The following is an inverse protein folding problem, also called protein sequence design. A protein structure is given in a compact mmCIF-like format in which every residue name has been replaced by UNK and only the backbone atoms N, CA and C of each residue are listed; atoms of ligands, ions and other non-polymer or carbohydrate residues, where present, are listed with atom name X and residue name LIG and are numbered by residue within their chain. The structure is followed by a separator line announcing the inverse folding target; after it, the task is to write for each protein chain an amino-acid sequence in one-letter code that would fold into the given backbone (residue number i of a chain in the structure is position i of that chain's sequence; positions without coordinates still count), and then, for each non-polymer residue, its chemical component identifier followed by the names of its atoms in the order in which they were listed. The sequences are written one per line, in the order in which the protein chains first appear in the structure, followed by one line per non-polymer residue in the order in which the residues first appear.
data_IF_888656823809
#
_entry.id   IF_888656823809
#
_cell.length_a   1.000
_cell.length_b   1.000
_cell.length_c   1.000
_cell.angle_alpha   90.00
_cell.angle_beta   90.00
_cell.angle_gamma   90.00
#
_symmetry.space_group_name_H-M   'P 1'
#
loop_
_entity.id
_entity.type
_entity.pdbx_description
1 polymer ?
#
# COMPACT_ATOMS: atom_id res chain seq x y z
N UNK A 1 -9.28 20.98 13.32
CA UNK A 1 -7.80 21.31 12.49
C UNK A 1 -7.62 20.67 11.26
N UNK A 2 -8.70 21.52 10.41
CA UNK A 2 -8.33 21.24 8.66
C UNK A 2 -7.14 20.72 7.93
N UNK A 3 -6.76 19.76 8.21
CA UNK A 3 -5.38 19.91 7.60
C UNK A 3 -4.75 20.15 6.25
N UNK A 4 -5.91 20.62 5.33
CA UNK A 4 -5.39 20.15 3.58
C UNK A 4 -6.00 21.05 3.03
N UNK A 5 -5.01 21.67 2.16
CA UNK A 5 -4.93 22.35 0.87
C UNK A 5 -6.82 22.02 0.03
N UNK A 6 -8.10 23.06 -0.04
CA UNK A 6 -8.88 22.62 -0.80
C UNK A 6 -8.38 21.96 -2.46
N UNK A 7 -9.28 21.25 -2.81
CA UNK A 7 -9.13 20.27 -4.36
C UNK A 7 -8.16 21.20 -5.44
N UNK A 8 -8.77 22.68 -5.33
CA UNK A 8 -8.10 23.63 -6.38
C UNK A 8 -6.50 23.74 -6.10
N UNK A 9 -6.18 23.92 -4.91
CA UNK A 9 -4.77 24.02 -4.98
C UNK A 9 -4.04 22.85 -5.53
N UNK A 10 -4.37 21.87 -5.83
CA UNK A 10 -3.24 20.70 -6.33
C UNK A 10 -3.01 21.05 -7.76
N UNK A 11 -4.14 22.04 -8.43
CA UNK A 11 -3.59 22.56 -9.78
C UNK A 11 -4.32 21.42 -11.28
N UNK A 12 -3.09 21.00 -11.64
CA UNK A 12 -3.46 20.29 -12.94
C UNK A 12 -3.91 18.62 -12.41
N UNK A 13 -3.00 17.95 -11.16
CA UNK A 13 -4.25 16.85 -10.48
C UNK A 13 -5.46 17.43 -10.07
N UNK A 14 -5.93 18.14 -9.77
CA UNK A 14 -6.97 18.34 -9.18
C UNK A 14 -8.01 17.96 -10.98
N UNK A 15 -7.54 18.80 -11.50
CA UNK A 15 -8.41 18.90 -13.10
C UNK A 15 -8.37 17.17 -13.29
N UNK A 16 -7.26 16.62 -13.22
CA UNK A 16 -7.58 14.64 -13.75
C UNK A 16 -8.68 13.86 -12.67
N UNK A 17 -8.87 14.77 -11.51
CA UNK A 17 -9.69 13.72 -10.86
C UNK A 17 -10.96 13.83 -11.42
N UNK A 18 -11.91 12.88 -11.11
CA UNK A 18 -13.49 12.76 -11.69
C UNK A 18 -14.73 12.85 -10.56
N UNK A 19 -13.99 11.74 -9.27
CA UNK A 19 -14.60 11.89 -8.04
C UNK A 19 -13.90 11.48 -7.13
N UNK A 20 -14.01 11.76 -5.67
CA UNK A 20 -13.36 11.68 -4.34
C UNK A 20 -13.97 10.24 -4.06
N UNK A 21 -13.46 9.50 -3.82
CA UNK A 21 -13.52 8.03 -3.14
C UNK A 21 -13.79 7.60 -1.94
N UNK A 22 -12.61 8.37 -1.42
CA UNK A 22 -12.21 8.24 0.47
C UNK A 22 -11.24 9.74 0.37
N UNK A 23 -12.25 10.29 1.13
CA UNK A 23 -11.91 11.55 1.87
C UNK A 23 -10.33 11.17 2.38
N UNK A 24 -9.61 12.33 3.13
CA UNK A 24 -8.28 12.23 3.86
C UNK A 24 -8.98 11.74 5.38
N UNK A 25 -10.09 12.29 6.01
CA UNK A 25 -10.61 12.02 7.15
C UNK A 25 -11.06 10.45 7.09
N UNK A 26 -11.65 10.49 6.06
CA UNK A 26 -11.87 8.67 6.00
C UNK A 26 -10.50 7.91 6.13
N UNK A 27 -9.56 8.22 5.42
CA UNK A 27 -8.27 7.65 5.50
C UNK A 27 -7.62 7.33 6.90
N UNK A 28 -7.30 8.80 7.60
CA UNK A 28 -7.15 8.94 8.74
C UNK A 28 -7.49 8.08 9.78
N UNK A 29 -8.98 8.35 9.35
CA UNK A 29 -9.44 7.45 10.64
C UNK A 29 -9.39 6.12 10.59
N UNK A 30 -9.92 5.50 8.92
CA UNK A 30 -9.10 3.93 9.20
C UNK A 30 -7.76 3.70 9.42
N UNK A 31 -6.83 4.83 9.22
CA UNK A 31 -5.56 4.33 9.55
C UNK A 31 -5.32 4.05 10.69
N UNK A 32 -6.04 5.00 11.82
CA UNK A 32 -6.25 4.77 13.13
C UNK A 32 -6.35 3.92 14.13
N UNK A 33 -7.47 3.25 13.45
CA UNK A 33 -8.25 2.02 13.78
C UNK A 33 -7.37 0.90 13.53
N UNK A 34 -6.82 0.78 12.38
CA UNK A 34 -5.54 -0.05 12.10
C UNK A 34 -4.43 -0.20 13.06
N UNK A 35 -4.41 1.07 13.02
CA UNK A 35 -2.61 1.23 14.32
C UNK A 35 -3.02 0.93 15.47
N UNK A 36 -4.63 0.53 15.97
CA UNK A 36 -5.38 0.63 17.28
C UNK A 36 -5.14 -0.97 17.39
N UNK A 37 -5.64 -1.67 16.41
CA UNK A 37 -5.59 -2.77 16.17
C UNK A 37 -4.52 -4.06 16.16
N UNK A 38 -3.28 -3.02 15.07
CA UNK A 38 -1.92 -3.81 15.00
C UNK A 38 -1.18 -3.57 16.97
N UNK A 39 -1.64 -2.36 17.24
CA UNK A 39 -1.03 -2.17 18.73
C UNK A 39 -1.35 -3.30 19.70
N UNK A 40 -2.42 -3.49 19.98
CA UNK A 40 -3.15 -4.68 20.62
C UNK A 40 -2.97 -6.07 20.82
N UNK A 41 -2.67 -6.70 19.03
CA UNK A 41 -2.33 -7.96 18.65
C UNK A 41 -0.93 -7.95 18.64
N UNK A 42 -0.32 -6.77 18.69
CA UNK A 42 1.69 -7.08 18.93
C UNK A 42 2.15 -6.68 19.82
N UNK A 43 0.89 -6.56 20.94
CA UNK A 43 1.58 -5.60 22.64
C UNK A 43 2.83 -6.67 22.95
N UNK A 44 4.03 -6.15 23.04
CA UNK A 44 5.27 -6.78 23.71
C UNK A 44 5.96 -7.87 22.81
N UNK A 45 5.95 -7.97 21.52
CA UNK A 45 5.75 -8.82 20.51
C UNK A 45 7.10 -7.92 19.56
N UNK A 46 7.43 -6.33 19.67
CA UNK A 46 7.92 -5.56 18.76
C UNK A 46 8.33 -5.96 17.44
N UNK A 47 7.10 -5.64 16.42
CA UNK A 47 7.13 -6.02 15.92
C UNK A 47 7.83 -5.18 14.08
N UNK A 48 8.36 -5.81 13.54
CA UNK A 48 8.63 -5.54 12.26
C UNK A 48 8.21 -5.22 10.97
N UNK A 49 7.76 -4.16 10.70
CA UNK A 49 7.08 -3.47 9.84
C UNK A 49 7.88 -3.32 8.11
N UNK A 50 7.61 -3.97 7.03
CA UNK A 50 7.91 -4.03 5.66
C UNK A 50 7.15 -3.57 5.15
N UNK A 51 6.91 -2.58 3.99
CA UNK A 51 6.79 -1.90 3.07
C UNK A 51 7.53 -1.69 1.75
N UNK A 52 6.95 -1.74 0.40
CA UNK A 52 7.35 -1.89 -0.71
C UNK A 52 7.18 -0.76 -1.40
N UNK A 53 8.32 -0.05 -1.65
CA UNK A 53 8.69 1.42 -1.83
C UNK A 53 8.21 1.13 -4.00
N UNK A 54 7.14 2.67 -3.92
CA UNK A 54 6.76 3.81 -3.68
C UNK A 54 5.80 3.66 -2.99
N UNK A 55 4.39 3.37 -3.94
CA UNK A 55 3.24 3.65 -2.85
C UNK A 55 3.09 3.89 -1.65
N UNK A 56 3.45 2.48 -1.01
CA UNK A 56 3.44 1.98 0.60
C UNK A 56 3.55 3.64 1.41
N UNK A 57 4.68 4.79 0.67
CA UNK A 57 4.91 5.32 1.86
C UNK A 57 4.15 6.39 2.40
N UNK A 58 3.08 6.80 2.05
CA UNK A 58 2.08 7.94 3.11
C UNK A 58 1.36 6.82 3.62
N UNK A 59 0.72 5.63 3.22
CA UNK A 59 0.14 4.88 4.63
C UNK A 59 0.94 4.13 5.42
N UNK A 60 2.14 4.07 4.91
CA UNK A 60 3.33 3.30 5.90
C UNK A 60 3.74 4.90 7.03
N UNK A 61 3.67 5.50 6.90
CA UNK A 61 3.86 6.98 7.71
C UNK A 61 3.11 7.42 8.68
N UNK A 62 1.92 7.36 8.17
CA UNK A 62 -0.04 7.46 8.76
C UNK A 62 -0.02 6.48 9.70
N UNK A 63 0.35 5.24 9.54
CA UNK A 63 -0.07 3.80 10.22
C UNK A 63 1.36 4.06 11.48
N UNK A 64 2.51 4.42 11.07
CA UNK A 64 3.57 4.08 12.03
C UNK A 64 2.97 5.12 13.66
N UNK A 65 2.93 6.56 13.06
CA UNK A 65 2.06 7.23 13.67
C UNK A 65 0.96 7.17 14.68
N UNK A 66 0.01 6.03 14.65
CA UNK A 66 -1.16 5.54 14.84
C UNK A 66 -0.95 4.39 15.69
N UNK A 67 0.08 3.13 15.59
CA UNK A 67 0.69 2.33 16.25
C UNK A 67 1.17 3.20 17.70
N UNK A 68 1.03 2.48 18.78
CA UNK A 68 1.53 2.74 20.16
C UNK A 68 2.53 1.83 21.28
N UNK A 69 2.81 1.05 20.27
CA UNK A 69 4.31 0.07 20.82
C UNK A 69 5.30 0.31 19.98
N UNK A 70 6.29 -0.17 20.66
CA UNK A 70 7.55 -0.46 20.12
C UNK A 70 7.20 -1.12 18.74
N UNK A 71 7.94 -0.23 17.58
CA UNK A 71 7.88 -1.24 16.13
C UNK A 71 9.53 -0.87 15.50
N UNK A 72 9.86 -1.36 14.58
CA UNK A 72 10.57 -1.30 13.63
C UNK A 72 10.28 -1.23 12.73
N UNK A 73 10.72 -0.47 11.00
CA UNK A 73 10.55 -0.31 9.93
C UNK A 73 11.61 -0.67 9.05
N UNK A 74 11.34 -1.05 8.07
CA UNK A 74 12.22 -1.22 6.71
C UNK A 74 11.51 -1.03 5.60
N UNK A 75 12.22 -0.86 4.62
CA UNK A 75 11.60 -1.36 2.95
C UNK A 75 12.33 -2.02 1.95
N UNK A 76 11.62 -2.69 1.28
CA UNK A 76 11.66 -3.09 -0.14
C UNK A 76 12.00 -2.41 -1.16
N UNK A 77 12.23 -2.64 -2.54
CA UNK A 77 12.33 -1.72 -3.83
C UNK A 77 12.50 -3.38 -4.54
N UNK A 78 11.45 -2.78 -5.51
CA UNK A 78 11.14 -4.11 -6.54
C UNK A 78 11.10 -3.60 -7.86
N UNK A 79 11.78 -3.80 -8.89
CA UNK A 79 11.79 -3.61 -10.39
C UNK A 79 10.57 -4.45 -11.01
N UNK A 80 10.55 -4.28 -12.75
CA UNK A 80 9.62 -5.50 -13.11
C UNK A 80 10.43 -5.95 -14.44
N UNK A 81 10.82 -7.51 -14.36
CA UNK A 81 12.20 -8.26 -14.69
C UNK A 81 11.96 -8.13 -16.82
N UNK A 82 10.22 -8.08 -16.73
CA UNK A 82 9.81 -8.23 -18.26
C UNK A 82 8.22 -8.02 -17.87
N UNK A 83 7.14 -8.24 -19.16
CA UNK A 83 5.97 -8.06 -19.37
C UNK A 83 5.44 -9.72 -18.65
N UNK A 84 6.05 -10.36 -19.01
CA UNK A 84 5.69 -12.00 -19.15
C UNK A 84 6.32 -12.41 -17.68
N UNK A 85 7.00 -11.78 -16.94
CA UNK A 85 7.54 -11.62 -15.58
C UNK A 85 6.52 -11.02 -14.82
N UNK A 86 6.29 -10.06 -15.08
CA UNK A 86 5.38 -9.49 -14.53
C UNK A 86 3.39 -10.03 -14.49
N UNK A 87 3.44 -10.58 -15.42
CA UNK A 87 2.05 -11.29 -15.53
C UNK A 87 1.75 -12.45 -14.59
N UNK A 88 3.40 -12.81 -14.18
CA UNK A 88 3.62 -14.36 -13.12
C UNK A 88 3.96 -13.70 -11.52
N UNK A 89 3.86 -12.19 -11.65
CA UNK A 89 3.87 -11.52 -10.31
C UNK A 89 5.64 -11.80 -10.20
N UNK A 90 6.81 -11.69 -10.95
CA UNK A 90 7.90 -12.28 -10.60
C UNK A 90 8.68 -10.84 -10.68
N UNK A 91 9.69 -10.45 -9.54
CA UNK A 91 9.95 -9.23 -9.60
C UNK A 91 11.61 -8.83 -9.21
N UNK A 92 12.08 -7.96 -9.77
CA UNK A 92 13.67 -8.08 -9.44
C UNK A 92 14.08 -7.20 -8.01
N UNK A 93 14.51 -7.81 -6.95
CA UNK A 93 14.48 -7.09 -5.62
C UNK A 93 15.73 -5.69 -6.10
N UNK A 94 15.24 -4.71 -6.15
CA UNK A 94 16.60 -3.57 -5.72
C UNK A 94 17.56 -3.19 -4.71
N UNK A 95 16.16 -2.99 -3.36
CA UNK A 95 16.89 -2.61 -2.05
C UNK A 95 15.83 -4.00 -1.27
N UNK A 96 16.85 -5.12 -0.28
CA UNK A 96 16.22 -5.72 0.29
C UNK A 96 16.09 -5.25 1.83
N UNK A 97 15.55 -6.29 2.22
CA UNK A 97 15.39 -5.97 3.84
C UNK A 97 16.77 -6.14 4.54
N UNK A 98 17.06 -5.04 5.54
CA UNK A 98 18.30 -5.60 5.94
C UNK A 98 18.70 -5.82 7.53
N UNK A 99 17.46 -5.85 8.39
CA UNK A 99 16.93 -6.36 9.75
C UNK A 99 17.35 -7.59 9.40
N UNK A 100 17.55 -8.67 10.24
CA UNK A 100 17.21 -9.87 10.56
C UNK A 100 15.60 -10.62 10.80
N UNK A 101 15.51 -11.83 9.59
CA UNK A 101 13.96 -11.92 9.95
C UNK A 101 13.49 -12.79 10.86
N UNK A 102 14.87 -14.21 11.32
CA UNK A 102 14.71 -15.37 11.73
C UNK A 102 13.69 -15.36 13.22
N UNK A 103 12.73 -15.67 13.67
CA UNK A 103 12.16 -15.17 14.41
C UNK A 103 11.76 -13.99 15.00
N UNK A 104 11.08 -13.12 13.81
CA UNK A 104 10.52 -11.93 13.53
C UNK A 104 8.97 -11.89 13.79
N UNK A 105 8.34 -11.30 14.50
CA UNK A 105 7.03 -10.66 14.00
C UNK A 105 6.76 -10.03 12.80
N UNK A 106 6.65 -10.38 12.16
CA UNK A 106 6.82 -9.01 10.75
C UNK A 106 4.87 -8.98 10.53
N UNK A 107 5.09 -8.08 9.88
CA UNK A 107 3.44 -7.02 8.86
C UNK A 107 4.23 -6.29 7.88
N UNK A 108 3.84 -7.08 6.80
CA UNK A 108 3.72 -6.54 5.51
C UNK A 108 2.88 -5.93 5.14
N UNK A 109 3.26 -4.50 4.85
CA UNK A 109 2.47 -3.25 4.51
C UNK A 109 2.26 -2.95 3.13
N UNK A 110 1.10 -3.00 3.20
CA UNK A 110 0.90 -2.64 1.32
C UNK A 110 -0.25 -1.40 0.78
N UNK A 111 0.07 -0.44 0.09
CA UNK A 111 -0.91 0.20 -0.28
C UNK A 111 -1.80 -0.17 -1.25
N UNK A 112 -1.80 -1.34 -1.82
CA UNK A 112 -2.90 -1.96 -2.84
C UNK A 112 -2.83 -2.81 -2.82
N UNK A 113 -3.46 -4.25 -3.01
CA UNK A 113 -3.67 -5.52 -3.34
C UNK A 113 -4.56 -5.19 -4.43
N UNK A 114 -3.75 -5.98 -6.04
CA UNK A 114 -4.50 -6.42 -6.83
C UNK A 114 -4.53 -7.41 -7.31
N UNK A 115 -4.19 -7.89 -8.21
CA UNK A 115 -3.96 -9.56 -8.58
C UNK A 115 -3.55 -10.36 -7.28
N UNK A 116 -2.52 -9.85 -6.49
CA UNK A 116 -1.84 -10.37 -5.13
C UNK A 116 -1.32 -11.49 -5.66
N UNK A 117 -0.61 -11.51 -7.11
CA UNK A 117 0.88 -12.46 -7.56
C UNK A 117 2.11 -11.80 -7.22
N UNK A 118 2.37 -10.25 -7.02
CA UNK A 118 3.73 -9.91 -6.25
C UNK A 118 4.07 -10.19 -5.32
N UNK A 119 3.09 -9.98 -4.21
CA UNK A 119 2.77 -9.63 -3.22
C UNK A 119 2.70 -11.54 -2.53
N UNK A 120 2.45 -12.66 -3.34
CA UNK A 120 2.57 -13.58 -2.77
C UNK A 120 4.51 -14.15 -3.39
N UNK A 121 4.84 -14.02 -4.16
CA UNK A 121 6.16 -14.28 -4.63
C UNK A 121 7.11 -13.60 -3.44
N UNK A 122 6.98 -12.17 -3.26
CA UNK A 122 7.57 -11.70 -1.98
C UNK A 122 7.69 -12.60 -0.40
N UNK A 123 6.24 -12.89 -0.38
CA UNK A 123 5.38 -13.32 0.90
C UNK A 123 6.60 -14.79 0.94
N UNK A 124 6.58 -15.68 -0.04
CA UNK A 124 6.93 -16.90 -0.32
C UNK A 124 8.39 -16.48 0.26
N UNK A 125 9.15 -15.58 -0.52
CA UNK A 125 10.50 -15.74 -0.11
C UNK A 125 11.12 -14.83 0.79
N UNK A 126 9.91 -14.20 1.78
CA UNK A 126 10.14 -13.73 3.32
C UNK A 126 9.90 -15.11 4.15
N UNK A 127 8.85 -15.71 3.83
CA UNK A 127 8.73 -17.16 4.68
C UNK A 127 9.81 -18.34 4.51
N UNK A 128 10.69 -17.92 4.01
CA UNK A 128 11.81 -18.82 3.58
C UNK A 128 13.16 -18.26 4.83
N UNK A 129 12.66 -17.17 4.87
CA UNK A 129 13.66 -16.55 6.41
C UNK A 129 13.06 -16.89 7.86
N UNK A 130 12.08 -17.57 7.73
CA UNK A 130 11.55 -18.23 9.35
C UNK A 130 11.51 -17.24 10.09
N UNK A 131 10.22 -16.09 9.85
CA UNK A 131 10.03 -15.24 11.04
C UNK A 131 8.62 -16.02 12.01
N UNK A 132 8.81 -15.74 13.33
CA UNK A 132 7.84 -16.22 13.85
C UNK A 132 6.91 -15.93 13.25
N UNK A 133 6.18 -14.68 12.89
CA UNK A 133 4.58 -14.88 12.13
C UNK A 133 4.88 -13.92 10.76
N UNK A 134 4.70 -14.10 9.78
CA UNK A 134 4.15 -13.56 8.71
C UNK A 134 2.92 -12.78 8.36
N UNK A 135 1.86 -11.58 8.83
CA UNK A 135 0.90 -11.84 8.20
C UNK A 135 1.14 -9.46 7.34
N UNK A 136 -0.20 -9.41 6.80
CA UNK A 136 -0.46 -8.52 5.71
C UNK A 136 -1.34 -7.89 6.46
N UNK A 137 -0.85 -6.12 6.30
CA UNK A 137 -1.31 -5.36 6.40
C UNK A 137 -1.57 -4.37 4.53
N UNK A 138 -2.97 -3.97 4.38
CA UNK A 138 -2.80 -3.27 3.17
C UNK A 138 -4.42 -2.19 3.55
N UNK A 139 -3.76 -1.25 2.76
CA UNK A 139 -4.90 0.01 2.92
C UNK A 139 -5.92 -0.24 2.08
N UNK A 140 -5.83 -1.02 0.80
CA UNK A 140 -6.78 -0.81 -0.41
C UNK A 140 -6.84 -2.15 -0.82
N UNK A 141 -7.66 -2.87 -1.12
CA UNK A 141 -7.90 -4.12 -1.86
C UNK A 141 -8.94 -4.16 -3.06
N UNK A 142 -8.76 -4.85 -4.27
CA UNK A 142 -9.20 -4.70 -5.47
C UNK A 142 -9.83 -6.11 -5.53
N UNK A 143 -10.78 -6.97 -4.86
CA UNK A 143 -11.00 -8.79 -4.61
C UNK A 143 -11.27 -9.12 -5.75
N UNK A 144 -11.90 -8.09 -6.80
CA UNK A 144 -12.64 -8.59 -8.12
C UNK A 144 -11.53 -8.93 -9.30
N UNK A 145 -10.23 -8.39 -8.64
CA UNK A 145 -8.95 -8.14 -9.33
C UNK A 145 -8.15 -10.14 -9.15
N UNK A 146 -7.94 -10.33 -7.76
CA UNK A 146 -8.09 -11.63 -7.02
C UNK A 146 -7.47 -12.66 -8.36
N UNK A 147 -6.26 -13.11 -8.52
CA UNK A 147 -5.95 -14.31 -8.64
C UNK A 147 -5.87 -15.28 -8.12
N UNK A 148 -4.96 -14.54 -7.20
CA UNK A 148 -4.53 -15.80 -5.98
C UNK A 148 -5.04 -15.71 -4.31
N UNK A 149 -5.32 -16.66 -3.61
CA UNK A 149 -5.57 -15.90 -2.20
C UNK A 149 -4.50 -15.78 -1.64
N UNK A 150 -4.72 -14.34 -0.52
CA UNK A 150 -3.53 -13.86 -0.05
C UNK A 150 -4.48 -13.67 1.42
N UNK A 151 -3.84 -14.45 2.13
CA UNK A 151 -4.36 -14.27 3.60
C UNK A 151 -4.13 -12.28 4.35
N UNK A 152 -5.20 -11.73 4.30
CA UNK A 152 -5.09 -10.25 4.65
C UNK A 152 -5.18 -10.63 6.17
N UNK A 153 -4.60 -10.22 7.39
CA UNK A 153 -4.84 -10.00 8.45
C UNK A 153 -5.28 -8.50 8.69
N UNK A 154 -5.11 -7.25 8.18
CA UNK A 154 -5.65 -5.75 8.07
C UNK A 154 -5.86 -5.72 7.05
N UNK A 155 -6.99 -5.23 6.23
CA UNK A 155 -7.40 -4.17 5.49
C UNK A 155 -8.14 -3.20 6.02
N UNK A 156 -7.78 -2.18 5.19
CA UNK A 156 -8.14 -0.58 5.11
C UNK A 156 -9.58 -0.66 4.39
N UNK A 157 -9.25 -0.58 3.10
CA UNK A 157 -10.65 -0.54 2.33
C UNK A 157 -10.83 -1.45 1.53
N UNK A 158 -12.16 -1.50 0.48
CA UNK A 158 -12.25 -1.65 -0.86
C UNK A 158 -12.11 -1.43 -1.88
N UNK A 159 -11.48 -1.55 -2.80
CA UNK A 159 -11.53 -0.60 -4.29
C UNK A 159 -12.17 -0.97 -5.31
N UNK A 160 -12.96 -0.08 -6.27
CA UNK A 160 -13.66 -0.83 -7.30
C UNK A 160 -12.68 -1.13 -8.16
N UNK A 161 -13.30 -2.15 -8.88
CA UNK A 161 -12.33 -2.13 -10.38
C UNK A 161 -12.32 -0.99 -11.58
N UNK A 162 -11.84 0.16 -10.68
CA UNK A 162 -11.02 1.28 -11.93
C UNK A 162 -10.23 1.76 -11.21
N UNK A 163 -9.47 2.76 -12.17
CA UNK A 163 -8.33 3.57 -12.32
C UNK A 163 -8.32 4.90 -11.21
N UNK A 164 -7.59 4.49 -10.19
CA UNK A 164 -7.78 5.30 -8.87
C UNK A 164 -6.14 6.38 -8.23
N UNK A 165 -6.19 7.03 -8.22
CA UNK A 165 -4.84 7.91 -7.73
C UNK A 165 -4.87 8.35 -6.17
N UNK A 166 -3.85 9.21 -6.18
CA UNK A 166 -3.67 9.33 -4.47
C UNK A 166 -3.23 8.53 -3.39
N UNK A 167 -2.84 9.52 -2.13
CA UNK A 167 -2.37 8.76 -1.53
C UNK A 167 -1.71 7.74 -1.32
N UNK A 168 -0.51 7.52 -2.55
CA UNK A 168 0.77 7.16 -2.76
C UNK A 168 0.23 6.13 -4.07
N UNK A 169 -0.75 6.10 -4.63
CA UNK A 169 -1.46 5.72 -5.79
C UNK A 169 -1.23 6.43 -6.85
N UNK A 170 -0.46 6.11 -7.96
CA UNK A 170 -0.16 7.01 -8.95
C UNK A 170 -0.80 6.82 -10.38
N UNK A 171 -0.41 7.93 -11.00
CA UNK A 171 -0.75 7.24 -12.73
C UNK A 171 0.76 8.40 -13.29
N UNK A 172 1.95 7.69 -13.73
CA UNK A 172 2.75 7.88 -14.89
C UNK A 172 3.67 8.73 -13.55
N UNK A 173 4.04 8.15 -11.88
CA UNK A 173 4.60 9.02 -11.22
C UNK A 173 4.04 10.39 -10.64
N UNK A 174 2.75 10.55 -11.11
CA UNK A 174 2.05 12.12 -10.73
C UNK A 174 0.82 11.29 -9.37
N UNK A 175 0.26 12.63 -8.81
CA UNK A 175 -0.81 11.81 -8.12
C UNK A 175 -0.21 11.69 -6.70
N UNK A 176 0.52 10.83 -6.30
CA UNK A 176 0.82 9.95 -4.98
C UNK A 176 0.70 11.09 -4.21
N UNK A 177 0.84 12.58 -3.92
CA UNK A 177 1.07 13.25 -3.07
C UNK A 177 -0.81 13.85 -2.70
N UNK A 178 -1.81 13.79 -3.44
CA UNK A 178 -2.96 14.01 -3.17
C UNK A 178 -3.29 13.61 -1.65
N UNK A 179 -3.59 14.02 -0.18
CA UNK A 179 -4.45 13.29 0.75
C UNK A 179 -5.63 12.73 0.57
N UNK A 180 -6.52 12.55 -0.82
CA UNK A 180 -7.69 11.49 -0.70
C UNK A 180 -7.05 10.40 -1.88
N UNK A 181 -7.66 9.72 -2.13
CA UNK A 181 -8.25 8.64 -3.21
C UNK A 181 -9.32 8.85 -3.86
N UNK A 182 -9.09 9.34 -5.15
CA UNK A 182 -9.46 9.55 -6.21
C UNK A 182 -9.88 8.84 -7.80
N UNK A 183 -10.47 9.11 -8.20
CA UNK A 183 -11.08 8.15 -9.40
C UNK A 183 -10.51 9.38 -10.62
N UNK A 184 -9.72 8.91 -11.50
CA UNK A 184 -8.62 9.42 -12.41
C UNK A 184 -9.83 9.65 -13.58
N UNK A 185 -9.83 10.25 -14.40
CA UNK A 185 -10.72 10.57 -15.14
C UNK A 185 -9.99 9.60 -16.90
N UNK A 186 -11.09 8.93 -17.48
CA UNK A 186 -10.33 8.11 -18.51
C UNK A 186 -9.03 8.95 -19.43
N UNK A 187 -9.48 10.09 -19.89
CA UNK A 187 -8.94 11.93 -20.77
C UNK A 187 -7.08 11.48 -20.29
N UNK A 188 -7.27 11.37 -19.11
CA UNK A 188 -5.85 11.78 -18.54
C UNK A 188 -4.84 10.07 -18.59
N UNK A 189 -5.56 8.90 -18.40
CA UNK A 189 -4.67 7.89 -18.47
C UNK A 189 -4.80 7.01 -19.37
N UNK A 190 -5.78 7.45 -20.38
CA UNK A 190 -5.88 6.87 -21.94
C UNK A 190 -5.76 7.95 -22.86
N UNK A 191 -4.38 8.40 -23.52
CA UNK A 191 -3.74 9.05 -24.13
C UNK A 191 -4.95 8.90 -26.09
N UNK A 192 -5.19 9.94 -26.11
CA UNK A 192 -6.32 9.48 -27.65
C UNK A 192 -5.51 9.11 -28.13
N UNK A 193 -6.36 7.56 -28.54
CA UNK A 193 -6.34 6.67 -29.99
C UNK A 193 -6.52 7.39 -30.81
N UNK A 194 -5.83 8.47 -31.50
CA UNK A 194 -5.60 9.04 -32.77
C UNK A 194 -4.44 8.21 -34.01
#
# INVERSE_FOLDING_TARGET
MDAFYPLEAYGELAKGIRDILYTEEQIRQRVRELGQAISDDYRGLDPLLVGVLKGVVPFMADLLRSITIPVEVDYMAISSYSSEARDRGVVRVEKDIEIPLVNRHMLFVEDVIDTGLTLNYLLRTLRAHEPASLHVCTLFDKPKRRLIPVPLKYKGFDLPDRFVVGYGLDCREMYRNLPFVGLLKPEVFQPDMG
#
